data_IF_455654591060
#
_entry.id   IF_455654591060
#
_cell.length_a   1.000
_cell.length_b   1.000
_cell.length_c   1.000
_cell.angle_alpha   90.00
_cell.angle_beta   90.00
_cell.angle_gamma   90.00
#
_symmetry.space_group_name_H-M   'P 1'
#
loop_
_entity.id
_entity.type
_entity.pdbx_description
1 polymer ?
#
# COMPACT_ATOMS: atom_id res chain seq x y z
N UNK A 1 -23.99 12.33 6.79
CA UNK A 1 -23.34 11.27 7.27
C UNK A 1 -22.98 11.32 8.95
N UNK A 2 -22.96 11.16 9.79
CA UNK A 2 -21.86 11.30 10.63
C UNK A 2 -20.62 11.06 10.76
N UNK A 3 -19.28 11.63 10.79
CA UNK A 3 -18.21 11.04 10.80
C UNK A 3 -17.67 10.17 12.28
N UNK A 4 -16.93 9.31 11.84
CA UNK A 4 -16.78 8.44 12.65
C UNK A 4 -15.94 8.67 14.02
N UNK A 5 -16.53 8.52 14.88
CA UNK A 5 -15.98 8.54 16.15
C UNK A 5 -14.42 8.41 15.99
N UNK A 6 -13.33 9.44 16.30
CA UNK A 6 -11.94 9.57 16.20
C UNK A 6 -11.63 7.97 16.81
N UNK A 7 -11.72 7.46 17.88
CA UNK A 7 -11.71 6.28 18.19
C UNK A 7 -11.71 4.80 17.43
N UNK A 8 -12.83 5.18 16.74
CA UNK A 8 -13.03 3.49 15.84
C UNK A 8 -12.21 4.10 14.69
N UNK A 9 -11.76 5.04 14.29
CA UNK A 9 -10.63 5.30 13.10
C UNK A 9 -9.41 5.35 13.33
N UNK A 10 -9.58 5.16 14.84
CA UNK A 10 -7.62 4.73 15.13
C UNK A 10 -7.48 3.21 15.31
N UNK A 11 -8.32 2.59 15.58
CA UNK A 11 -8.48 1.14 15.81
C UNK A 11 -8.67 0.57 14.13
N UNK A 12 -9.29 1.33 13.18
CA UNK A 12 -9.36 0.73 11.91
C UNK A 12 -8.09 1.03 11.47
N UNK A 13 -7.42 2.36 11.97
CA UNK A 13 -5.87 2.43 10.99
C UNK A 13 -5.29 1.69 11.59
N UNK A 14 -5.54 1.12 12.85
CA UNK A 14 -4.44 0.31 13.75
C UNK A 14 -4.45 -1.39 12.72
N UNK A 15 -5.40 -1.39 13.05
CA UNK A 15 -5.69 -3.24 12.19
C UNK A 15 -5.37 -3.27 10.91
N UNK A 16 -5.65 -1.99 10.00
CA UNK A 16 -5.52 -1.73 8.21
C UNK A 16 -3.43 -2.55 8.36
N UNK A 17 -2.99 -1.36 8.88
CA UNK A 17 -1.46 -1.82 9.86
C UNK A 17 -1.03 -2.87 9.86
N UNK A 18 -1.84 -3.57 10.97
CA UNK A 18 -1.41 -5.30 11.12
C UNK A 18 -1.52 -6.00 9.82
N UNK A 19 -2.63 -5.58 9.47
CA UNK A 19 -2.48 -6.33 8.00
C UNK A 19 -1.61 -6.26 7.23
N UNK A 20 -1.48 -4.72 7.18
CA UNK A 20 -0.36 -5.20 6.01
C UNK A 20 0.90 -5.49 6.54
N UNK A 21 1.51 -4.86 7.52
CA UNK A 21 2.76 -5.61 8.13
C UNK A 21 2.46 -7.41 8.01
N UNK A 22 0.93 -8.11 8.53
CA UNK A 22 1.46 -9.46 8.12
C UNK A 22 1.55 -9.83 6.69
N UNK A 23 0.68 -9.28 5.66
CA UNK A 23 1.24 -9.76 4.20
C UNK A 23 2.40 -9.01 3.72
N UNK A 24 2.81 -8.39 4.27
CA UNK A 24 4.69 -7.95 4.10
C UNK A 24 5.48 -9.29 4.89
N UNK A 25 5.25 -9.90 5.97
CA UNK A 25 6.01 -10.72 6.40
C UNK A 25 5.77 -11.96 5.78
N UNK A 26 4.95 -12.56 5.34
CA UNK A 26 4.80 -13.64 4.64
C UNK A 26 4.59 -13.61 3.12
N UNK A 27 4.59 -12.34 2.29
CA UNK A 27 4.59 -12.35 0.61
C UNK A 27 5.12 -11.45 0.52
N UNK A 28 6.40 -10.63 1.13
CA UNK A 28 6.88 -9.46 0.54
C UNK A 28 8.39 -9.99 -0.44
N UNK A 29 8.01 -9.29 -1.49
CA UNK A 29 8.93 -9.99 -2.61
C UNK A 29 8.54 -10.95 -3.42
N UNK A 30 7.39 -11.23 -2.86
CA UNK A 30 6.52 -11.84 -4.04
C UNK A 30 5.66 -11.25 -5.25
N UNK A 31 5.26 -12.39 -6.53
CA UNK A 31 4.58 -11.47 -7.57
C UNK A 31 2.99 -10.56 -6.83
N UNK A 32 3.50 -9.57 -7.65
CA UNK A 32 2.31 -8.67 -7.15
C UNK A 32 0.54 -8.74 -7.30
N UNK A 33 0.33 -9.77 -7.93
CA UNK A 33 -1.05 -10.12 -8.28
C UNK A 33 -0.78 -11.21 -6.77
N UNK A 34 0.25 -12.27 -6.55
CA UNK A 34 -0.31 -12.98 -5.16
C UNK A 34 -0.15 -12.16 -3.89
N UNK A 35 0.66 -10.87 -3.68
CA UNK A 35 0.17 -10.00 -2.83
C UNK A 35 -1.28 -9.72 -2.75
N UNK A 36 -1.53 -8.83 -3.80
CA UNK A 36 -2.91 -8.15 -3.89
C UNK A 36 -3.93 -9.39 -3.19
N UNK A 37 -3.87 -10.50 -3.87
CA UNK A 37 -4.99 -11.72 -3.60
C UNK A 37 -4.89 -11.28 -2.03
N UNK A 38 -3.74 -11.82 -1.00
CA UNK A 38 -3.60 -12.41 -0.32
C UNK A 38 -3.95 -10.63 1.33
N UNK A 39 -3.39 -9.45 0.45
CA UNK A 39 -3.87 -8.46 1.23
C UNK A 39 -5.80 -8.44 0.95
N UNK A 40 -6.34 -9.01 -0.27
CA UNK A 40 -8.04 -8.56 0.25
C UNK A 40 -8.53 -9.46 0.62
N UNK A 41 -7.71 -10.78 0.42
CA UNK A 41 -7.89 -12.06 1.76
C UNK A 41 -8.22 -11.39 2.97
N UNK A 42 -7.03 -11.13 3.91
CA UNK A 42 -6.90 -10.51 4.88
C UNK A 42 -7.88 -9.53 5.24
N UNK A 43 -7.88 -8.39 4.52
CA UNK A 43 -8.93 -7.52 4.90
C UNK A 43 -10.28 -7.94 5.21
N UNK A 44 -10.66 -9.06 4.50
CA UNK A 44 -12.22 -9.49 4.30
C UNK A 44 -12.41 -10.48 5.57
N UNK A 45 -10.97 -11.25 5.45
CA UNK A 45 -11.01 -12.41 6.95
C UNK A 45 -11.45 -11.08 8.34
N UNK A 46 -11.03 -10.09 8.37
CA UNK A 46 -10.98 -9.25 9.35
C UNK A 46 -12.59 -8.73 9.74
N UNK A 47 -13.34 -9.21 8.60
CA UNK A 47 -14.95 -7.96 8.40
C UNK A 47 -14.65 -6.79 8.16
N UNK A 48 -13.37 -6.40 7.45
CA UNK A 48 -12.89 -4.66 7.11
C UNK A 48 -14.28 -4.63 5.56
N UNK A 49 -14.64 -3.22 5.60
CA UNK A 49 -15.44 -2.93 4.46
C UNK A 49 -13.86 -3.20 2.91
N UNK A 50 -14.35 -3.36 2.05
CA UNK A 50 -13.52 -3.47 1.12
C UNK A 50 -12.66 -2.47 0.65
N UNK A 51 -11.57 -2.12 0.60
CA UNK A 51 -10.78 -0.58 0.71
C UNK A 51 -10.72 -0.15 -1.05
N UNK A 52 -10.55 1.07 -1.12
CA UNK A 52 -10.70 1.39 -2.78
C UNK A 52 -9.52 0.43 -3.53
N UNK A 53 -9.81 0.02 -4.53
CA UNK A 53 -8.78 -0.59 -5.32
C UNK A 53 -7.85 -0.22 -5.63
N UNK A 54 -7.60 1.51 -5.78
CA UNK A 54 -6.24 1.94 -5.83
C UNK A 54 -5.47 1.43 -5.30
N UNK A 55 -5.44 1.71 -3.87
CA UNK A 55 -4.92 1.46 -2.25
C UNK A 55 -4.80 0.12 -2.22
N UNK A 56 -5.44 -0.86 -2.70
CA UNK A 56 -4.95 -2.53 -2.73
C UNK A 56 -3.83 -2.74 -3.82
N UNK A 57 -4.00 -1.88 -4.75
CA UNK A 57 -2.84 -2.15 -6.22
C UNK A 57 -1.71 -1.76 -5.62
N UNK A 58 -2.00 0.29 -5.11
CA UNK A 58 -0.86 0.83 -4.61
C UNK A 58 0.27 -0.01 -3.49
N UNK A 59 -0.76 -0.36 -2.70
CA UNK A 59 -0.13 -1.20 -1.74
C UNK A 59 0.73 -2.75 -1.62
N UNK A 60 -0.05 -3.41 -3.24
CA UNK A 60 0.70 -4.79 -3.47
C UNK A 60 1.68 -4.54 -4.13
N UNK A 61 1.68 -3.69 -4.81
CA UNK A 61 3.31 -3.55 -5.25
C UNK A 61 4.47 -2.49 -4.89
N UNK A 62 4.07 -2.15 -3.73
CA UNK A 62 4.79 -1.41 -2.82
C UNK A 62 5.30 -3.05 -1.88
N UNK A 63 4.65 -3.27 -1.36
CA UNK A 63 4.73 -4.82 -0.73
C UNK A 63 5.47 -5.69 -1.37
N UNK A 64 4.72 -6.00 -2.87
CA UNK A 64 5.97 -7.02 -3.93
C UNK A 64 7.45 -6.62 -3.88
N UNK A 65 7.61 -5.20 -3.92
CA UNK A 65 8.74 -5.15 -3.89
C UNK A 65 9.76 -4.69 -2.51
N UNK A 66 9.07 -5.30 -1.30
CA UNK A 66 9.43 -5.40 0.00
C UNK A 66 9.66 -4.42 0.80
N UNK A 67 8.95 -3.19 -0.17
CA UNK A 67 8.99 -1.91 0.79
C UNK A 67 7.91 -2.21 2.00
N UNK A 68 8.16 -1.85 2.76
CA UNK A 68 7.79 -1.51 4.41
C UNK A 68 5.96 -0.41 4.00
N UNK A 69 4.89 -0.38 4.15
CA UNK A 69 4.23 0.11 3.83
C UNK A 69 3.53 0.81 5.00
N UNK A 70 3.05 2.03 5.59
CA UNK A 70 2.57 3.02 6.54
C UNK A 70 1.37 3.25 6.00
N UNK A 71 0.38 2.52 6.36
CA UNK A 71 -1.13 3.33 6.31
C UNK A 71 -1.73 4.91 7.06
N UNK A 72 -1.24 5.68 6.13
CA UNK A 72 -1.38 7.16 6.88
C UNK A 72 -3.21 7.31 5.88
N UNK A 73 -3.58 8.58 6.89
CA UNK A 73 -5.06 9.27 7.06
C UNK A 73 -5.11 9.52 5.21
N UNK A 74 -4.42 10.50 4.44
CA UNK A 74 -4.25 10.76 3.44
C UNK A 74 -4.70 10.44 2.63
N UNK A 75 -5.32 8.69 2.03
CA UNK A 75 -5.63 8.47 1.35
C UNK A 75 -7.15 8.27 0.77
N UNK A 76 -7.43 9.52 1.15
CA UNK A 76 -8.89 10.17 0.73
C UNK A 76 -8.98 11.26 -0.13
N UNK A 77 -9.11 10.44 -1.04
CA UNK A 77 -9.46 11.47 -2.26
C UNK A 77 -8.61 12.32 -3.24
N UNK A 78 -8.11 11.81 -4.45
CA UNK A 78 -7.78 12.97 -5.66
C UNK A 78 -6.17 13.59 -5.29
N UNK A 79 -4.85 13.11 -4.84
CA UNK A 79 -3.45 12.97 -5.14
C UNK A 79 -3.25 12.63 -6.66
N UNK A 80 -3.22 13.30 -7.52
CA UNK A 80 -2.48 12.96 -8.54
C UNK A 80 -1.15 12.11 -8.53
N UNK A 81 -1.08 10.97 -9.09
CA UNK A 81 0.39 10.36 -9.19
C UNK A 81 1.38 11.48 -9.56
N UNK A 82 2.04 12.18 -8.77
CA UNK A 82 3.30 12.66 -9.03
C UNK A 82 4.41 11.21 -9.66
N UNK A 83 3.88 11.44 -11.09
CA UNK A 83 5.29 11.13 -11.83
C UNK A 83 6.73 10.68 -11.31
N UNK A 84 7.16 9.81 -10.18
CA UNK A 84 8.39 10.01 -10.15
C UNK A 84 9.04 8.81 -11.41
N UNK A 85 8.85 9.31 -12.24
CA UNK A 85 9.61 8.71 -13.79
C UNK A 85 10.47 9.70 -13.75
N UNK A 86 11.49 9.55 -13.28
CA UNK A 86 13.12 10.40 -13.43
C UNK A 86 14.26 10.17 -12.87
N UNK A 87 14.66 9.08 -13.15
CA UNK A 87 16.20 8.93 -13.69
C UNK A 87 16.77 7.95 -14.11
N UNK A 88 16.38 6.72 -15.54
CA UNK A 88 17.50 6.45 -16.04
C UNK A 88 17.79 8.04 -17.37
N UNK A 89 19.29 7.38 -17.29
CA UNK A 89 19.88 8.06 -18.77
C UNK A 89 20.73 9.59 -17.97
N UNK A 90 22.26 9.28 -18.17
CA UNK A 90 23.14 9.53 -18.62
C UNK A 90 24.03 9.51 -18.37
N UNK A 91 24.36 8.48 -19.43
CA UNK A 91 25.93 8.21 -20.11
C UNK A 91 26.67 9.22 -20.19
N UNK A 92 27.65 10.10 -19.68
CA UNK A 92 28.77 10.97 -20.47
C UNK A 92 30.25 10.47 -19.77
N UNK A 93 30.90 9.82 -20.06
CA UNK A 93 31.94 9.91 -21.24
C UNK A 93 33.49 9.87 -20.72
N UNK A 94 34.24 9.34 -21.69
CA UNK A 94 35.44 9.21 -21.75
C UNK A 94 36.56 9.60 -20.20
N UNK A 95 37.69 9.33 -20.57
CA UNK A 95 38.77 8.82 -20.98
C UNK A 95 40.40 10.43 -20.75
N UNK A 96 40.38 10.63 -19.63
CA UNK A 96 42.05 10.97 -19.86
C UNK A 96 42.68 11.31 -18.57
#
# INVERSE_FOLDING_TARGET
MPEPAPEAQHDRQVLLQQIVSEVHADHGGDDVDVVREALARRIAERGFPEQPQKWVDDTAAEVSQGRHVVVDRELGVDAPLEETAGNAHEKTREES
#
